data_IF_805263033548
#
_entry.id   IF_805263033548
#
_cell.length_a   1.000
_cell.length_b   1.000
_cell.length_c   1.000
_cell.angle_alpha   90.00
_cell.angle_beta   90.00
_cell.angle_gamma   90.00
#
_symmetry.space_group_name_H-M   'P 1'
#
loop_
_entity.id
_entity.type
_entity.pdbx_description
1 polymer ?
#
# COMPACT_ATOMS: atom_id res chain seq x y z
N UNK A 1 -0.36 32.78 3.34
CA UNK A 1 0.15 31.55 3.22
C UNK A 1 0.42 31.12 4.84
N UNK A 2 -0.73 30.13 4.87
CA UNK A 2 -0.50 29.01 5.90
C UNK A 2 0.64 28.19 6.14
N UNK A 3 1.26 28.46 6.81
CA UNK A 3 2.73 27.18 7.24
C UNK A 3 1.91 26.64 8.03
N UNK A 4 2.04 25.29 6.96
CA UNK A 4 1.62 23.98 7.76
C UNK A 4 2.23 23.65 8.87
N UNK A 5 1.98 23.61 10.31
CA UNK A 5 2.60 23.02 11.24
C UNK A 5 2.99 21.58 11.07
N UNK A 6 4.04 21.63 11.89
CA UNK A 6 5.06 20.40 12.16
C UNK A 6 4.02 19.21 12.27
N UNK A 7 3.09 19.20 12.85
CA UNK A 7 1.96 18.61 12.92
C UNK A 7 1.15 17.88 12.10
N UNK A 8 0.50 18.65 10.92
CA UNK A 8 0.05 18.07 9.87
C UNK A 8 0.73 17.89 8.69
N UNK A 9 2.20 17.74 8.67
CA UNK A 9 3.02 17.27 7.56
C UNK A 9 3.21 15.76 8.22
N UNK A 10 2.98 15.86 9.46
CA UNK A 10 3.70 13.95 9.69
C UNK A 10 2.14 13.29 9.80
N UNK A 11 1.04 13.95 9.70
CA UNK A 11 -0.17 13.70 9.67
C UNK A 11 0.01 13.08 8.09
N UNK A 12 0.64 13.90 7.80
CA UNK A 12 -0.07 13.58 5.89
C UNK A 12 0.79 12.59 5.29
N UNK A 13 1.95 12.17 6.18
CA UNK A 13 3.28 10.83 5.89
C UNK A 13 2.33 10.04 6.35
N UNK A 14 1.97 9.92 7.77
CA UNK A 14 1.05 8.62 7.85
C UNK A 14 -0.04 8.16 7.13
N UNK A 15 -0.96 9.43 6.73
CA UNK A 15 -2.01 9.05 5.49
C UNK A 15 -1.70 8.72 4.50
N UNK A 16 -0.23 8.97 4.33
CA UNK A 16 0.07 8.49 2.66
C UNK A 16 0.68 6.90 3.04
N UNK A 17 1.28 6.76 3.85
CA UNK A 17 1.82 5.08 3.83
C UNK A 17 0.97 4.14 4.48
N UNK A 18 0.00 4.67 4.70
CA UNK A 18 -1.28 3.86 5.59
C UNK A 18 -2.32 3.67 4.11
N UNK A 19 -2.18 4.40 3.42
CA UNK A 19 -2.87 4.95 2.59
C UNK A 19 -2.11 3.61 1.25
N UNK A 20 -1.05 3.94 1.14
CA UNK A 20 -0.09 3.00 -0.39
C UNK A 20 -0.19 0.97 0.68
N UNK A 21 -0.15 1.24 2.04
CA UNK A 21 -0.04 -0.08 2.52
C UNK A 21 -1.09 -0.79 2.47
N UNK A 22 -2.27 -0.27 2.41
CA UNK A 22 -3.98 -0.50 1.89
C UNK A 22 -4.41 -0.93 0.59
N UNK A 23 -3.57 0.50 -0.59
CA UNK A 23 -4.06 0.13 -1.70
C UNK A 23 -2.69 -1.18 -2.25
N UNK A 24 -1.80 -1.51 -2.27
CA UNK A 24 -1.09 -2.36 -2.19
C UNK A 24 -1.40 -4.01 -1.58
N UNK A 25 -1.92 -3.61 -0.74
CA UNK A 25 -2.82 -5.38 0.17
C UNK A 25 -4.03 -5.59 -0.89
N UNK A 26 -4.62 -4.48 -0.82
CA UNK A 26 -5.98 -4.61 -1.98
C UNK A 26 -5.66 -5.03 -2.90
N UNK A 27 -4.50 -4.44 -3.69
CA UNK A 27 -4.24 -5.07 -5.08
C UNK A 27 -3.77 -5.93 -5.31
N UNK A 28 -3.14 -6.70 -4.38
CA UNK A 28 -2.26 -7.74 -4.20
C UNK A 28 -3.85 -9.30 -3.74
N UNK A 29 -4.19 -8.81 -3.20
CA UNK A 29 -5.25 -9.86 -2.69
C UNK A 29 -6.59 -10.04 -3.67
N UNK A 30 -7.22 -8.44 -4.64
CA UNK A 30 -7.95 -8.13 -5.96
C UNK A 30 -6.95 -9.78 -6.86
N UNK A 31 -5.98 -9.62 -7.11
CA UNK A 31 -4.64 -10.30 -7.67
C UNK A 31 -4.81 -11.51 -8.00
N UNK A 32 -4.95 -12.08 -6.78
CA UNK A 32 -5.04 -13.51 -6.12
C UNK A 32 -5.72 -14.11 -5.96
N UNK A 33 -7.22 -13.53 -6.00
CA UNK A 33 -8.74 -14.01 -5.99
C UNK A 33 -8.70 -13.77 -7.88
N UNK A 34 -8.64 -12.90 -8.35
CA UNK A 34 -8.82 -13.43 -10.12
C UNK A 34 -7.67 -14.05 -10.69
N UNK A 35 -6.87 -15.02 -10.06
CA UNK A 35 -5.63 -16.10 -10.51
C UNK A 35 -6.80 -17.03 -10.01
N UNK A 36 -7.12 -17.26 -8.97
CA UNK A 36 -8.00 -18.43 -8.71
C UNK A 36 -8.97 -18.80 -9.40
N UNK A 37 -10.35 -17.28 -9.64
CA UNK A 37 -11.12 -17.74 -10.19
C UNK A 37 -10.90 -18.20 -11.94
N UNK A 38 -9.39 -17.69 -12.50
CA UNK A 38 -9.19 -18.08 -13.73
C UNK A 38 -9.14 -19.66 -13.67
N UNK A 39 -8.09 -19.96 -12.93
CA UNK A 39 -7.47 -20.97 -12.62
C UNK A 39 -8.83 -22.04 -12.43
N UNK A 40 -9.65 -21.66 -11.92
CA UNK A 40 -11.12 -22.38 -11.43
C UNK A 40 -12.23 -22.49 -12.60
N UNK A 41 -11.33 -21.65 -13.67
CA UNK A 41 -12.90 -21.70 -15.08
C UNK A 41 -12.06 -22.58 -15.75
N UNK A 42 -10.59 -22.37 -15.87
CA UNK A 42 -10.11 -23.32 -17.03
C UNK A 42 -9.48 -24.57 -16.96
N UNK A 43 -9.33 -24.44 -15.55
CA UNK A 43 -8.60 -26.07 -14.89
C UNK A 43 -8.96 -26.78 -14.22
N UNK A 44 -10.51 -26.71 -13.50
CA UNK A 44 -10.85 -26.70 -12.38
C UNK A 44 -10.61 -27.02 -11.31
N UNK A 45 -9.52 -26.31 -10.84
CA UNK A 45 -8.69 -26.12 -9.50
C UNK A 45 -9.26 -25.39 -8.36
N UNK A 46 -9.87 -26.25 -7.53
CA UNK A 46 -10.31 -25.95 -6.10
C UNK A 46 -9.54 -24.58 -6.11
N UNK A 47 -10.71 -23.63 -5.80
CA UNK A 47 -10.17 -22.42 -4.62
C UNK A 47 -9.65 -22.63 -3.73
N UNK A 48 -8.44 -22.80 -3.29
CA UNK A 48 -8.23 -22.65 -1.38
C UNK A 48 -8.08 -20.95 -0.85
N UNK A 49 -8.60 -20.91 -0.53
CA UNK A 49 -8.78 -19.21 0.24
C UNK A 49 -7.45 -19.63 1.29
N UNK A 50 -7.21 -21.04 2.10
CA UNK A 50 -7.09 -21.12 3.80
C UNK A 50 -5.35 -21.08 3.28
N UNK A 51 -4.65 -21.43 2.29
CA UNK A 51 -3.43 -21.71 1.74
C UNK A 51 -2.89 -19.88 1.71
N UNK A 52 -3.50 -18.84 1.87
CA UNK A 52 -3.12 -17.34 1.74
C UNK A 52 -2.51 -17.40 3.30
N UNK A 53 -1.15 -17.23 2.98
CA UNK A 53 -0.36 -16.50 4.35
C UNK A 53 -0.67 -15.34 4.55
N UNK A 54 -2.08 -14.81 5.47
CA UNK A 54 -2.55 -13.19 5.48
C UNK A 54 -1.15 -12.55 6.25
N UNK A 55 -0.29 -13.24 6.80
CA UNK A 55 0.68 -12.59 7.84
C UNK A 55 2.50 -12.23 6.91
N UNK A 56 2.48 -13.15 6.10
CA UNK A 56 3.24 -12.95 4.64
C UNK A 56 2.77 -11.68 4.02
N UNK A 57 1.70 -11.76 3.43
CA UNK A 57 1.18 -10.59 2.51
C UNK A 57 1.04 -9.10 3.20
N UNK A 58 0.55 -9.13 4.57
CA UNK A 58 0.84 -8.05 5.63
C UNK A 58 2.24 -7.57 5.67
N UNK A 59 2.55 -8.62 6.03
CA UNK A 59 4.62 -8.09 5.78
C UNK A 59 5.13 -7.38 4.60
N UNK A 60 4.54 -8.19 3.54
CA UNK A 60 4.69 -7.04 2.34
C UNK A 60 4.30 -5.80 1.66
N UNK A 61 3.55 -6.00 2.40
CA UNK A 61 2.33 -4.71 2.11
C UNK A 61 2.76 -3.50 2.59
N UNK A 62 3.18 -3.98 4.10
CA UNK A 62 3.51 -2.90 4.98
C UNK A 62 4.68 -2.01 4.73
N UNK A 63 6.05 -3.33 4.24
CA UNK A 63 7.10 -2.72 3.59
C UNK A 63 7.09 -1.61 2.54
N UNK A 64 6.42 -2.27 1.50
CA UNK A 64 5.93 -1.72 0.00
C UNK A 64 5.21 -0.45 0.78
N UNK A 65 3.98 -0.33 1.70
CA UNK A 65 3.34 0.65 1.95
C UNK A 65 4.68 2.07 2.71
N UNK A 66 5.43 1.54 3.09
CA UNK A 66 6.66 2.55 4.31
C UNK A 66 7.52 3.07 3.12
N UNK A 67 7.97 2.32 2.02
CA UNK A 67 9.00 2.89 0.92
C UNK A 67 8.12 3.30 -0.07
N UNK A 68 6.65 3.50 -0.76
CA UNK A 68 5.73 4.24 -1.31
C UNK A 68 5.64 5.48 -0.46
N UNK A 69 5.31 5.52 0.89
CA UNK A 69 4.90 6.64 1.58
C UNK A 69 5.62 7.25 1.99
N UNK A 70 6.78 6.56 2.55
CA UNK A 70 7.64 7.31 2.15
C UNK A 70 8.92 8.00 0.99
N UNK A 71 8.79 7.47 -0.04
CA UNK A 71 8.81 8.31 -1.34
C UNK A 71 8.44 9.46 -1.73
N UNK A 72 7.22 9.19 -1.62
CA UNK A 72 6.07 10.42 -1.41
C UNK A 72 6.39 11.29 -0.62
N UNK A 73 6.42 10.94 0.37
CA UNK A 73 6.58 11.99 1.64
C UNK A 73 8.12 12.88 1.20
N UNK A 74 9.09 12.27 0.97
CA UNK A 74 10.44 12.59 0.80
C UNK A 74 10.62 13.72 -0.54
N UNK A 75 9.49 13.55 -1.31
CA UNK A 75 9.38 14.17 -2.56
C UNK A 75 8.48 15.58 -2.27
N UNK A 76 7.05 14.59 -1.38
CA UNK A 76 6.54 16.54 -0.74
C UNK A 76 7.29 17.32 0.03
N UNK A 77 8.20 16.80 0.96
CA UNK A 77 8.68 17.34 2.20
C UNK A 77 10.27 18.49 1.15
N UNK A 78 10.99 17.81 0.20
CA UNK A 78 11.71 18.25 -0.51
C UNK A 78 10.92 19.65 -1.40
N UNK A 79 10.14 19.56 -1.98
CA UNK A 79 9.19 20.85 -2.89
C UNK A 79 8.78 21.24 -1.57
N UNK A 80 8.20 20.95 -0.40
CA UNK A 80 8.27 22.52 0.71
C UNK A 80 9.29 23.38 0.91
N UNK A 81 10.18 22.14 1.35
CA UNK A 81 11.58 23.04 1.91
C UNK A 81 12.09 24.46 0.62
N UNK A 82 11.66 23.76 -0.72
CA UNK A 82 12.13 24.32 -1.56
C UNK A 82 11.01 25.88 -2.00
N UNK A 83 9.98 25.83 -1.64
CA UNK A 83 9.21 27.04 -2.05
C UNK A 83 9.44 28.04 -0.45
N UNK A 84 9.74 27.58 0.49
CA UNK A 84 10.23 28.69 1.63
C UNK A 84 11.09 29.24 1.33
#
# INVERSE_FOLDING_TARGET
MISPDRKNIFMLFIYMVIGSAVGIFMTVLITSLLVDVYLYIIKGVKIDIYSYDFMKLFNISFFCGLIGGGGCWAIYYRNYRRNK
#
